data_IF_496260899434
#
_entry.id   IF_496260899434
#
_cell.length_a   1.000
_cell.length_b   1.000
_cell.length_c   1.000
_cell.angle_alpha   90.00
_cell.angle_beta   90.00
_cell.angle_gamma   90.00
#
_symmetry.space_group_name_H-M   'P 1'
#
loop_
_entity.id
_entity.type
_entity.pdbx_description
1 polymer ?
#
# COMPACT_ATOMS: atom_id res chain seq x y z
N UNK A 1 -33.87 7.43 -67.71
CA UNK A 1 -33.46 7.78 -66.51
C UNK A 1 -32.23 7.95 -66.36
N UNK A 2 -32.21 9.51 -65.84
CA UNK A 2 -31.17 10.37 -65.77
C UNK A 2 -30.24 10.24 -64.31
N UNK A 3 -29.50 9.23 -64.50
CA UNK A 3 -28.60 9.09 -63.25
C UNK A 3 -28.33 10.73 -62.69
N UNK A 4 -28.55 11.33 -61.74
CA UNK A 4 -27.65 12.28 -61.25
C UNK A 4 -26.77 12.03 -60.56
N UNK A 5 -25.73 12.59 -61.20
CA UNK A 5 -24.15 12.17 -60.10
C UNK A 5 -24.10 13.94 -59.07
N UNK A 6 -23.88 13.19 -57.90
CA UNK A 6 -23.96 13.89 -56.65
C UNK A 6 -22.67 14.04 -57.09
N UNK A 7 -22.60 15.81 -56.81
CA UNK A 7 -21.39 16.75 -56.90
C UNK A 7 -20.54 16.21 -55.64
N UNK A 8 -19.44 15.64 -55.58
CA UNK A 8 -18.45 15.26 -54.44
C UNK A 8 -17.47 16.19 -54.19
N UNK A 9 -18.64 17.37 -52.58
CA UNK A 9 -17.11 17.95 -52.17
C UNK A 9 -16.16 17.57 -51.91
N UNK A 10 -15.13 18.46 -52.28
CA UNK A 10 -13.53 18.20 -51.51
C UNK A 10 -13.63 18.16 -50.15
N UNK A 11 -12.57 18.06 -49.23
CA UNK A 11 -12.37 18.15 -47.70
C UNK A 11 -11.19 19.46 -47.85
N UNK A 12 -11.66 20.81 -47.41
CA UNK A 12 -10.97 21.73 -47.55
C UNK A 12 -9.97 21.20 -46.18
N UNK A 13 -8.57 22.23 -46.66
CA UNK A 13 -7.49 21.95 -45.51
C UNK A 13 -7.80 22.39 -44.23
N UNK A 14 -8.96 23.63 -44.34
CA UNK A 14 -8.82 23.97 -42.96
C UNK A 14 -9.60 23.13 -42.23
N UNK A 15 -10.71 22.14 -42.38
CA UNK A 15 -11.59 21.21 -42.12
C UNK A 15 -10.55 20.32 -41.22
N UNK A 16 -9.44 19.68 -42.15
CA UNK A 16 -8.68 19.00 -41.79
C UNK A 16 -7.78 19.47 -40.17
N UNK A 17 -7.19 20.44 -40.66
CA UNK A 17 -6.59 21.37 -39.30
C UNK A 17 -7.42 21.74 -37.99
N UNK A 18 -8.65 22.20 -38.38
CA UNK A 18 -9.90 22.15 -36.90
C UNK A 18 -9.76 20.77 -36.62
N UNK A 19 -10.25 19.78 -37.18
CA UNK A 19 -10.66 18.33 -36.70
C UNK A 19 -9.25 17.83 -36.26
N UNK A 20 -8.21 17.97 -36.10
CA UNK A 20 -7.02 17.16 -35.90
C UNK A 20 -6.82 18.13 -34.16
N UNK A 21 -6.79 19.93 -34.16
CA UNK A 21 -7.27 20.17 -33.09
C UNK A 21 -8.15 19.58 -31.75
N UNK A 22 -9.09 20.14 -32.33
CA UNK A 22 -10.32 19.19 -31.55
C UNK A 22 -10.02 17.77 -31.18
N UNK A 23 -9.43 17.11 -31.84
CA UNK A 23 -9.21 15.45 -31.37
C UNK A 23 -8.30 15.47 -30.38
N UNK A 24 -7.05 16.20 -30.82
CA UNK A 24 -5.64 16.49 -29.93
C UNK A 24 -6.51 17.06 -28.27
N UNK A 25 -7.04 17.89 -28.83
CA UNK A 25 -7.61 18.35 -27.17
C UNK A 25 -8.58 17.25 -26.34
N UNK A 26 -9.46 16.83 -27.20
CA UNK A 26 -10.35 15.52 -26.57
C UNK A 26 -9.11 14.35 -26.28
N UNK A 27 -8.06 13.94 -27.07
CA UNK A 27 -6.86 13.33 -26.48
C UNK A 27 -6.35 13.59 -25.15
N UNK A 28 -5.84 14.84 -25.22
CA UNK A 28 -5.06 14.84 -23.96
C UNK A 28 -6.11 15.12 -22.51
N UNK A 29 -7.74 15.19 -22.87
CA UNK A 29 -7.97 15.16 -21.81
C UNK A 29 -8.92 13.58 -21.19
N UNK A 30 -8.67 12.95 -21.79
CA UNK A 30 -8.75 11.46 -22.24
C UNK A 30 -7.92 10.84 -21.39
N UNK A 31 -6.38 11.34 -21.98
CA UNK A 31 -5.22 11.05 -21.33
C UNK A 31 -5.11 11.08 -19.43
N UNK A 32 -5.69 12.76 -19.24
CA UNK A 32 -5.55 13.35 -17.81
C UNK A 32 -6.46 12.36 -17.24
N UNK A 33 -7.72 12.00 -17.73
CA UNK A 33 -8.62 11.04 -16.48
C UNK A 33 -8.07 9.93 -16.48
N UNK A 34 -7.41 9.07 -17.42
CA UNK A 34 -6.60 7.84 -17.47
C UNK A 34 -5.66 7.71 -16.29
N UNK A 35 -5.03 8.81 -16.25
CA UNK A 35 -3.75 9.02 -15.21
C UNK A 35 -4.40 8.99 -14.01
N UNK A 36 -5.73 9.62 -13.49
CA UNK A 36 -6.14 10.14 -12.10
C UNK A 36 -6.94 8.63 -12.05
N UNK A 37 -7.65 8.21 -12.35
CA UNK A 37 -8.64 6.79 -12.93
C UNK A 37 -7.18 5.84 -12.22
N UNK A 38 -5.99 5.29 -12.48
CA UNK A 38 -5.17 4.71 -12.76
C UNK A 38 -4.40 5.12 -11.30
N UNK A 39 -4.10 6.62 -10.97
CA UNK A 39 -3.72 6.26 -9.15
C UNK A 39 -5.19 6.13 -8.57
N UNK A 40 -5.85 6.39 -8.62
CA UNK A 40 -7.16 6.28 -8.03
C UNK A 40 -7.41 4.18 -7.52
N UNK A 41 -6.96 3.92 -8.70
CA UNK A 41 -7.36 1.93 -8.56
C UNK A 41 -5.95 2.29 -7.90
N UNK A 42 -4.47 2.49 -8.12
CA UNK A 42 -3.42 1.89 -7.30
C UNK A 42 -3.44 2.13 -5.85
N UNK A 43 -4.21 3.42 -5.58
CA UNK A 43 -4.47 3.99 -4.08
C UNK A 43 -5.43 2.70 -3.24
N UNK A 44 -6.63 2.35 -4.02
CA UNK A 44 -7.97 1.21 -3.65
C UNK A 44 -7.34 0.47 -3.37
N UNK A 45 -5.91 -0.41 -4.07
CA UNK A 45 -5.42 -1.66 -4.07
C UNK A 45 -4.40 -1.46 -3.06
N UNK A 46 -3.83 -0.58 -2.38
CA UNK A 46 -2.76 -0.55 -1.46
C UNK A 46 -3.59 -0.65 0.21
N UNK A 47 -5.09 -0.16 -0.40
CA UNK A 47 -5.84 -0.19 0.98
C UNK A 47 -6.07 -1.48 1.50
N UNK A 48 -6.72 -2.42 0.19
CA UNK A 48 -7.06 -3.57 0.41
C UNK A 48 -5.37 -4.69 0.97
N UNK A 49 -4.59 -4.27 0.38
CA UNK A 49 -3.35 -5.05 0.75
C UNK A 49 -3.28 -4.74 2.84
N UNK A 50 -3.44 -3.28 2.95
CA UNK A 50 -2.87 -2.48 3.83
C UNK A 50 -4.15 -3.68 5.08
N UNK A 51 -5.49 -3.74 4.90
CA UNK A 51 -6.50 -4.25 6.07
C UNK A 51 -6.19 -6.01 5.91
N UNK A 52 -5.80 -6.09 4.52
CA UNK A 52 -5.18 -8.03 5.35
C UNK A 52 -3.90 -8.56 6.01
N UNK A 53 -3.34 -7.03 5.95
CA UNK A 53 -2.27 -6.97 6.78
C UNK A 53 -2.41 -6.47 8.32
N UNK A 54 -3.57 -5.88 8.40
CA UNK A 54 -4.39 -5.67 9.52
C UNK A 54 -4.88 -6.91 10.15
N UNK A 55 -5.86 -7.51 9.25
CA UNK A 55 -6.84 -9.01 9.67
C UNK A 55 -5.68 -10.14 10.00
N UNK A 56 -4.66 -9.93 9.14
CA UNK A 56 -3.37 -11.30 9.40
C UNK A 56 -2.98 -10.84 10.72
N UNK A 57 -2.37 -10.10 11.08
CA UNK A 57 -1.69 -9.36 12.70
C UNK A 57 -2.97 -9.70 13.95
N UNK A 58 -4.04 -8.94 13.36
CA UNK A 58 -5.51 -9.39 13.98
C UNK A 58 -5.87 -10.68 14.83
N UNK A 59 -5.34 -12.05 13.89
CA UNK A 59 -5.36 -13.43 13.87
C UNK A 59 -4.31 -13.93 14.60
N UNK A 60 -3.31 -13.22 14.56
CA UNK A 60 -2.16 -13.63 15.13
C UNK A 60 -1.73 -12.88 16.73
N UNK A 61 -2.58 -11.80 16.82
CA UNK A 61 -2.29 -11.75 18.30
C UNK A 61 -3.58 -12.27 18.90
N UNK A 62 -4.54 -12.77 18.93
CA UNK A 62 -5.91 -13.61 19.13
C UNK A 62 -5.18 -14.99 19.07
N UNK A 63 -3.64 -15.04 18.52
CA UNK A 63 -3.66 -17.09 18.68
C UNK A 63 -2.66 -16.62 19.82
N UNK A 64 -2.21 -15.40 20.12
CA UNK A 64 -0.77 -15.47 21.25
C UNK A 64 -1.46 -13.75 22.33
N UNK A 65 -2.72 -14.60 22.56
CA UNK A 65 -3.30 -13.73 23.81
C UNK A 65 -2.00 -13.03 25.15
N UNK A 66 -1.61 -14.53 25.96
CA UNK A 66 -0.99 -14.22 26.74
C UNK A 66 0.07 -13.59 26.78
N UNK A 67 1.00 -12.90 25.08
CA UNK A 67 1.87 -12.14 25.23
C UNK A 67 1.66 -11.15 24.58
N UNK A 68 -0.13 -10.47 24.67
CA UNK A 68 -0.76 -9.43 24.15
C UNK A 68 -0.23 -8.43 24.43
N UNK A 69 0.55 -8.37 25.64
CA UNK A 69 1.23 -6.77 26.19
C UNK A 69 2.56 -6.82 25.11
N UNK A 70 3.27 -7.92 24.41
CA UNK A 70 4.23 -7.82 24.16
C UNK A 70 4.10 -7.67 22.70
N UNK A 71 3.26 -6.87 21.92
CA UNK A 71 3.05 -6.40 20.62
C UNK A 71 2.93 -4.96 20.41
N UNK A 72 3.00 -4.14 21.85
CA UNK A 72 3.13 -2.91 21.90
C UNK A 72 4.47 -2.70 21.35
N UNK A 73 4.49 -1.52 20.08
CA UNK A 73 5.59 -1.01 19.42
C UNK A 73 6.24 0.36 20.21
N UNK A 74 5.54 0.68 21.10
CA UNK A 74 5.83 2.60 21.75
C UNK A 74 5.97 3.24 20.76
N UNK A 75 5.23 2.99 19.43
CA UNK A 75 4.98 3.96 18.47
C UNK A 75 5.08 3.45 17.08
N UNK A 76 5.25 4.17 16.55
CA UNK A 76 5.48 3.84 14.76
C UNK A 76 6.50 2.72 14.49
N UNK A 77 6.03 1.51 14.13
CA UNK A 77 7.31 0.58 13.59
C UNK A 77 7.29 0.55 12.17
N UNK A 78 8.88 0.51 11.79
CA UNK A 78 8.96 0.83 10.34
C UNK A 78 9.67 -1.07 9.95
N UNK A 79 10.15 -1.38 8.49
CA UNK A 79 10.87 -2.82 8.53
C UNK A 79 12.35 -1.93 9.00
N UNK A 80 13.00 -3.07 9.91
CA UNK A 80 14.35 -3.04 10.38
C UNK A 80 15.03 -4.77 10.03
N UNK A 81 15.70 -4.68 11.18
CA UNK A 81 16.65 -5.82 11.30
C UNK A 81 15.87 -7.20 11.68
N UNK A 82 15.78 -8.04 11.17
CA UNK A 82 14.80 -9.48 11.27
C UNK A 82 14.91 -9.55 12.36
N UNK A 83 14.22 -9.91 13.72
CA UNK A 83 14.13 -10.75 14.75
C UNK A 83 13.85 -12.10 14.60
N UNK A 84 14.93 -13.13 15.75
CA UNK A 84 14.15 -14.16 15.64
C UNK A 84 12.71 -14.82 14.78
N UNK A 85 13.02 -15.35 13.96
CA UNK A 85 11.72 -16.20 13.01
C UNK A 85 11.17 -17.57 13.86
N UNK A 86 9.76 -16.86 14.39
CA UNK A 86 9.20 -18.23 15.37
C UNK A 86 8.19 -18.93 14.66
N UNK A 87 7.82 -18.74 13.22
CA UNK A 87 7.36 -19.69 12.49
C UNK A 87 7.86 -20.35 11.67
N UNK A 88 7.34 -21.37 10.83
CA UNK A 88 7.79 -22.39 9.61
C UNK A 88 7.66 -21.49 8.06
N UNK A 89 8.96 -21.68 7.99
CA UNK A 89 9.08 -20.77 6.72
C UNK A 89 10.01 -21.69 5.36
N UNK A 90 9.51 -21.27 4.05
CA UNK A 90 10.36 -21.80 2.67
C UNK A 90 11.30 -20.66 1.94
N UNK A 91 12.30 -21.54 2.37
CA UNK A 91 13.86 -20.82 2.10
C UNK A 91 13.89 -20.78 0.64
N UNK A 92 13.04 -20.78 -0.52
CA UNK A 92 12.97 -21.38 -1.57
C UNK A 92 13.43 -22.91 -1.97
N UNK A 93 14.12 -23.35 -1.22
CA UNK A 93 15.04 -24.85 -1.37
C UNK A 93 14.10 -25.62 -0.82
N UNK A 94 14.02 -25.13 0.55
CA UNK A 94 13.82 -26.33 1.69
C UNK A 94 12.72 -25.92 3.08
N UNK A 95 12.16 -26.39 3.54
CA UNK A 95 10.96 -25.70 4.55
C UNK A 95 12.27 -25.66 5.77
N UNK A 96 12.36 -24.50 6.12
CA UNK A 96 12.80 -24.63 7.70
C UNK A 96 11.34 -24.58 8.44
N UNK A 97 12.04 -25.50 9.13
CA UNK A 97 10.53 -25.58 10.52
C UNK A 97 10.87 -24.88 11.65
N UNK A 98 9.78 -23.69 12.46
CA UNK A 98 9.49 -23.25 13.18
C UNK A 98 10.36 -23.72 14.53
N UNK A 99 11.24 -23.40 15.06
CA UNK A 99 11.72 -23.39 16.65
C UNK A 99 10.98 -23.55 17.91
N UNK A 100 11.00 -24.73 18.15
CA UNK A 100 10.29 -24.82 19.01
C UNK A 100 10.42 -23.98 20.99
N UNK A 101 11.10 -23.07 20.82
CA UNK A 101 11.80 -22.16 21.72
C UNK A 101 11.42 -21.24 21.64
N UNK A 102 10.68 -20.40 20.98
CA UNK A 102 9.79 -18.76 21.51
C UNK A 102 9.02 -18.44 22.29
N UNK A 103 9.71 -17.66 23.16
CA UNK A 103 8.59 -17.12 24.12
C UNK A 103 7.90 -16.26 23.61
N UNK A 104 6.80 -15.85 24.72
CA UNK A 104 5.77 -14.97 23.69
C UNK A 104 6.39 -13.61 23.29
N UNK A 105 7.04 -12.78 23.85
CA UNK A 105 7.71 -11.51 23.56
C UNK A 105 7.87 -12.38 21.97
N UNK A 106 8.96 -12.85 21.80
CA UNK A 106 9.86 -13.61 20.98
C UNK A 106 8.62 -13.85 19.52
N UNK A 107 7.72 -14.38 20.02
CA UNK A 107 6.46 -15.08 19.06
C UNK A 107 5.88 -13.31 18.31
N UNK A 108 5.64 -12.49 19.31
CA UNK A 108 5.02 -11.55 19.16
C UNK A 108 6.12 -10.22 18.18
N UNK A 109 7.19 -10.10 18.56
CA UNK A 109 8.10 -9.47 17.20
C UNK A 109 8.26 -10.39 16.47
N UNK A 110 8.22 -11.41 16.12
CA UNK A 110 8.48 -12.22 14.90
C UNK A 110 7.42 -11.82 14.29
N UNK A 111 5.80 -12.30 14.25
CA UNK A 111 4.55 -11.76 14.29
C UNK A 111 4.46 -10.34 13.19
N UNK A 112 4.79 -9.66 14.26
CA UNK A 112 4.89 -8.12 13.90
C UNK A 112 5.84 -7.35 12.51
N UNK A 113 7.11 -8.26 12.43
CA UNK A 113 7.90 -8.32 11.52
C UNK A 113 7.48 -9.03 10.35
N UNK A 114 7.14 -10.28 10.33
CA UNK A 114 6.10 -10.93 9.01
C UNK A 114 5.76 -10.72 8.64
N UNK A 115 4.27 -9.83 9.59
CA UNK A 115 3.40 -9.41 8.65
C UNK A 115 3.63 -8.06 8.54
N UNK A 116 4.94 -7.02 8.24
CA UNK A 116 5.47 -5.76 8.26
C UNK A 116 6.15 -5.58 7.09
N UNK A 117 7.44 -6.57 6.91
CA UNK A 117 8.23 -6.88 6.42
C UNK A 117 8.64 -8.10 5.44
N UNK A 118 7.62 -9.18 6.41
CA UNK A 118 7.62 -10.34 5.49
C UNK A 118 9.03 -10.73 5.52
N UNK A 119 9.50 -12.36 5.22
CA UNK A 119 10.69 -12.72 5.47
C UNK A 119 11.65 -12.78 4.23
N UNK A 120 12.76 -12.14 4.72
CA UNK A 120 14.26 -12.37 3.91
C UNK A 120 14.73 -13.11 4.20
N UNK A 121 14.26 -14.33 3.19
CA UNK A 121 15.57 -15.33 2.96
C UNK A 121 16.68 -15.00 1.81
N UNK A 122 17.99 -14.89 2.22
CA UNK A 122 18.59 -14.93 1.03
C UNK A 122 19.01 -16.02 0.66
N UNK A 123 18.38 -16.39 -1.28
CA UNK A 123 18.61 -17.49 -1.67
C UNK A 123 19.73 -16.88 -2.93
N UNK A 124 20.51 -17.31 -2.62
CA UNK A 124 22.17 -17.00 -4.13
C UNK A 124 22.26 -15.81 -3.95
N UNK A 125 21.96 -15.21 -2.82
CA UNK A 125 22.19 -13.59 -2.71
C UNK A 125 21.17 -12.61 -3.47
N UNK A 126 20.16 -13.42 -3.93
CA UNK A 126 18.97 -12.83 -4.21
C UNK A 126 17.98 -12.85 -3.05
N UNK A 127 17.06 -11.76 -2.38
CA UNK A 127 16.17 -11.97 -1.89
C UNK A 127 15.73 -11.91 -2.50
N UNK A 128 14.09 -12.64 -2.48
CA UNK A 128 13.00 -13.15 -3.64
C UNK A 128 11.44 -13.15 -2.95
N UNK A 129 12.03 -12.69 -1.13
CA UNK A 129 10.38 -12.96 -0.44
C UNK A 129 9.30 -11.88 -1.37
N UNK A 130 8.43 -11.70 -1.56
CA UNK A 130 7.17 -10.92 -1.46
C UNK A 130 6.48 -10.39 0.11
N UNK A 131 6.87 -9.59 0.81
CA UNK A 131 5.51 -9.32 1.59
C UNK A 131 4.83 -8.00 1.18
N UNK A 132 3.33 -8.14 2.24
CA UNK A 132 2.53 -6.90 2.00
C UNK A 132 3.35 -5.63 1.85
N UNK A 133 4.48 -5.35 2.13
CA UNK A 133 5.45 -4.14 2.42
C UNK A 133 5.88 -3.68 0.89
N UNK A 134 5.64 -4.68 -0.31
CA UNK A 134 6.29 -4.50 -1.21
C UNK A 134 5.43 -4.54 -2.26
N UNK A 135 4.47 -4.17 -1.77
CA UNK A 135 3.21 -3.39 -2.69
C UNK A 135 2.63 -2.26 -1.87
N UNK A 136 2.96 -1.59 -1.02
CA UNK A 136 2.77 -0.87 0.31
C UNK A 136 4.02 0.10 0.19
N UNK A 137 3.78 1.77 -0.38
CA UNK A 137 4.79 2.34 -0.33
C UNK A 137 5.33 2.82 1.35
N UNK A 138 6.01 2.72 2.11
CA UNK A 138 6.67 2.47 3.47
C UNK A 138 5.92 2.63 3.95
N UNK A 139 5.26 1.01 4.39
CA UNK A 139 4.37 0.59 5.61
C UNK A 139 4.78 0.79 7.29
N UNK A 140 3.96 1.38 8.00
CA UNK A 140 3.89 1.20 9.04
C UNK A 140 3.22 1.12 9.87
N UNK A 141 3.14 0.12 11.21
CA UNK A 141 2.35 -0.56 12.34
C UNK A 141 2.56 0.82 13.44
N UNK A 142 2.09 1.05 14.11
CA UNK A 142 1.29 1.17 15.60
C UNK A 142 0.63 0.67 15.97
N UNK A 143 1.08 -0.33 17.18
CA UNK A 143 0.43 -1.38 18.24
C UNK A 143 0.54 -0.43 19.67
N UNK A 144 -0.77 -0.21 19.99
CA UNK A 144 -1.10 -0.11 21.22
C UNK A 144 -1.90 -0.90 22.03
N UNK A 145 -1.34 -1.24 23.56
CA UNK A 145 -1.66 -1.95 24.43
C UNK A 145 -2.25 -1.28 25.21
N UNK A 146 -3.68 -0.98 25.81
CA UNK A 146 -4.18 -0.52 27.18
C UNK A 146 -4.75 -1.49 28.18
N UNK A 147 -4.61 -0.96 28.94
CA UNK A 147 -4.65 -1.85 31.07
C UNK A 147 -5.86 -2.28 30.54
N UNK A 148 -7.13 -2.55 29.85
CA UNK A 148 -8.07 -3.42 29.31
C UNK A 148 -7.37 -4.60 28.78
N UNK A 149 -5.83 -4.78 28.16
CA UNK A 149 -5.79 -5.98 27.27
C UNK A 149 -6.61 -5.89 25.96
N UNK A 150 -7.19 -4.31 25.65
CA UNK A 150 -7.36 -3.87 24.32
C UNK A 150 -6.16 -3.10 23.87
N UNK A 151 -6.22 -3.71 22.47
CA UNK A 151 -5.02 -3.08 21.51
C UNK A 151 -5.41 -2.89 20.35
N UNK A 152 -4.63 -1.65 20.36
CA UNK A 152 -5.48 -0.83 18.86
C UNK A 152 -4.22 -0.62 18.13
N UNK A 153 -4.76 -1.38 16.98
CA UNK A 153 -3.56 -1.08 15.71
C UNK A 153 -3.85 -0.30 14.68
N UNK A 154 -2.74 0.61 14.69
CA UNK A 154 -2.95 1.44 13.08
C UNK A 154 -1.88 1.16 12.42
N UNK A 155 -2.02 0.93 11.31
CA UNK A 155 -1.13 0.65 9.84
C UNK A 155 -1.26 1.80 9.10
N UNK A 156 -0.27 2.30 8.73
CA UNK A 156 -0.12 3.43 7.65
C UNK A 156 1.31 3.65 6.62
N UNK A 157 0.93 4.38 5.68
CA UNK A 157 1.35 4.08 4.38
C UNK A 157 1.50 4.99 3.13
N UNK A 158 2.67 5.15 2.45
CA UNK A 158 2.48 6.57 1.98
C UNK A 158 1.62 6.27 0.28
N UNK A 159 0.56 7.66 0.31
CA UNK A 159 -0.46 8.02 -0.79
C UNK A 159 0.12 8.77 -1.55
N UNK A 160 -0.14 8.68 -2.90
CA UNK A 160 0.15 9.32 -4.32
C UNK A 160 -0.85 10.58 -4.71
N UNK A 161 -2.11 10.01 -4.07
CA UNK A 161 -3.08 11.07 -4.38
C UNK A 161 -3.37 12.02 -3.86
N UNK A 162 -3.93 11.50 -2.66
CA UNK A 162 -4.66 12.60 -1.03
C UNK A 162 -4.38 11.34 0.30
N UNK A 163 -3.97 12.43 1.06
CA UNK A 163 -3.98 12.19 2.26
C UNK A 163 -4.55 13.08 3.58
N UNK A 164 -4.02 12.40 4.20
CA UNK A 164 -4.71 13.61 5.93
C UNK A 164 -3.82 14.16 6.42
N UNK A 165 -3.33 15.36 6.51
CA UNK A 165 -2.27 16.11 7.22
C UNK A 165 -2.76 15.78 9.04
N UNK A 166 -1.54 16.10 9.49
CA UNK A 166 -1.86 16.15 11.04
C UNK A 166 -3.21 17.21 11.82
N UNK A 167 -3.49 17.85 11.22
CA UNK A 167 -4.71 18.63 11.53
C UNK A 167 -6.60 17.97 10.74
N UNK A 168 -6.12 16.86 10.48
CA UNK A 168 -7.28 16.01 9.79
C UNK A 168 -7.68 16.65 8.11
N UNK A 169 -7.14 17.55 7.77
CA UNK A 169 -7.74 17.91 6.30
C UNK A 169 -7.09 17.15 5.30
N UNK A 170 -7.58 16.95 4.12
CA UNK A 170 -7.60 16.26 2.83
C UNK A 170 -6.24 17.51 2.18
N UNK A 171 -5.02 16.27 2.25
CA UNK A 171 -4.30 16.87 1.62
C UNK A 171 -3.94 16.06 0.05
N UNK A 172 -3.77 16.93 -0.95
CA UNK A 172 -2.98 15.97 -2.14
C UNK A 172 -2.13 16.83 -2.97
N UNK A 173 -1.38 15.06 -3.11
CA UNK A 173 -0.13 15.42 -3.79
C UNK A 173 0.18 16.09 -5.14
N UNK A 174 0.81 17.00 -5.47
CA UNK A 174 0.95 18.18 -6.34
C UNK A 174 1.68 17.14 -7.76
N UNK A 175 0.82 17.07 -8.59
CA UNK A 175 1.10 15.83 -9.61
C UNK A 175 3.09 16.59 -10.27
N UNK A 176 3.72 18.05 -9.90
CA UNK A 176 4.86 18.55 -10.60
C UNK A 176 6.03 18.25 -9.53
N UNK A 177 6.06 17.68 -8.28
CA UNK A 177 7.26 17.78 -7.40
C UNK A 177 7.72 18.78 -7.26
N UNK A 178 6.82 19.62 -7.13
CA UNK A 178 7.52 21.09 -6.31
C UNK A 178 7.30 20.85 -5.12
N UNK A 179 8.51 20.64 -4.15
CA UNK A 179 8.09 20.46 -2.90
C UNK A 179 8.31 21.74 -2.17
N UNK A 180 7.06 22.50 -1.80
CA UNK A 180 6.52 23.24 -1.29
C UNK A 180 6.92 22.99 0.35
N UNK A 181 8.56 22.95 0.69
CA UNK A 181 8.33 22.97 2.16
C UNK A 181 8.35 21.63 2.96
N UNK A 182 9.63 20.97 3.40
CA UNK A 182 9.39 19.70 3.84
C UNK A 182 8.27 18.93 3.99
N UNK A 183 8.45 17.77 2.44
CA UNK A 183 8.04 16.50 3.29
C UNK A 183 6.86 16.46 3.69
N UNK A 184 5.57 17.43 3.29
CA UNK A 184 4.29 16.60 3.87
C UNK A 184 4.10 14.87 3.05
N UNK A 185 5.06 13.77 3.54
CA UNK A 185 4.51 12.51 2.83
C UNK A 185 2.88 12.40 3.58
N UNK A 186 2.30 12.50 2.43
CA UNK A 186 0.86 11.99 2.39
C UNK A 186 0.66 10.33 2.77
N UNK A 187 -0.30 10.15 4.03
CA UNK A 187 -0.22 9.18 4.67
C UNK A 187 -1.66 8.84 4.70
N UNK A 188 -2.23 7.54 4.05
CA UNK A 188 -3.32 6.61 4.62
C UNK A 188 -3.04 6.14 5.60
N UNK A 189 -4.00 5.30 6.40
CA UNK A 189 -4.49 4.48 7.16
C UNK A 189 -5.51 3.95 7.07
N UNK A 190 -5.45 2.55 8.35
CA UNK A 190 -6.49 1.56 8.67
C UNK A 190 -6.20 1.39 10.07
N UNK A 191 -7.11 1.34 10.99
CA UNK A 191 -7.69 1.11 12.22
C UNK A 191 -7.89 -0.52 12.23
N UNK A 192 -7.53 -1.41 13.58
CA UNK A 192 -8.36 -2.73 14.24
C UNK A 192 -8.28 -2.15 15.55
N UNK A 193 -9.44 -2.66 16.72
CA UNK A 193 -9.10 -3.31 18.02
C UNK A 193 -9.47 -4.74 18.22
N UNK A 194 -8.51 -5.03 18.62
CA UNK A 194 -8.33 -6.56 19.21
C UNK A 194 -8.85 -6.73 20.78
N UNK A 195 -9.78 -7.42 20.80
CA UNK A 195 -10.61 -7.72 22.51
C UNK A 195 -9.73 -8.85 23.06
N UNK A 196 -9.78 -9.32 23.87
CA UNK A 196 -9.59 -10.97 24.36
C UNK A 196 -10.33 -11.63 24.33
#
# INVERSE_FOLDING_TARGET
MLMQLKKQRGINMIEVLATIIITTVGLLGLNALQLKASRATLDSGNRSQAVWMLEDLTNRMRANLVGIDEYDTNGEMSCGTAPKICSAYHSGANRVSAPNDCSVAEQAASDLHEVLCGYGAAVNDSITFSSAADFIANPRVDVSVGEDNVAEIIFSWDVRTSGIDEDGNIVYALPDGTETDESIVLRDRVTARVHP
#
